data_IF_081417748157
#
_entry.id   IF_081417748157
#
_cell.length_a   1.000
_cell.length_b   1.000
_cell.length_c   1.000
_cell.angle_alpha   90.00
_cell.angle_beta   90.00
_cell.angle_gamma   90.00
#
_symmetry.space_group_name_H-M   'P 1'
#
loop_
_entity.id
_entity.type
_entity.pdbx_description
1 polymer ?
#
# COMPACT_ATOMS: atom_id res chain seq x y z
N UNK A 1 12.54 -26.77 -16.02
CA UNK A 1 13.56 -25.66 -15.97
C UNK A 1 13.63 -26.41 -14.08
N UNK A 2 14.64 -27.21 -14.10
CA UNK A 2 15.77 -27.44 -13.65
C UNK A 2 16.72 -27.00 -13.24
N UNK A 3 17.13 -27.45 -12.31
CA UNK A 3 18.37 -27.95 -11.08
C UNK A 3 19.70 -25.87 -11.41
N UNK A 4 19.81 -26.23 -10.77
CA UNK A 4 21.40 -27.01 -9.59
C UNK A 4 21.49 -26.15 -8.27
N UNK A 5 22.21 -26.55 -7.32
CA UNK A 5 22.71 -25.64 -6.27
C UNK A 5 22.91 -25.73 -4.70
N UNK A 6 23.27 -27.62 -4.48
CA UNK A 6 24.01 -28.23 -3.57
C UNK A 6 25.19 -27.07 -3.11
N UNK A 7 25.47 -26.68 -1.64
CA UNK A 7 26.52 -27.51 -0.89
C UNK A 7 26.85 -26.62 0.59
N UNK A 8 26.53 -26.76 1.77
CA UNK A 8 27.89 -27.46 2.56
C UNK A 8 28.42 -26.00 3.61
N UNK A 9 28.16 -26.09 4.84
CA UNK A 9 28.77 -25.35 5.37
C UNK A 9 27.96 -24.95 6.77
N UNK A 10 27.41 -25.88 7.90
CA UNK A 10 26.45 -25.72 8.94
C UNK A 10 27.41 -26.73 10.16
N UNK A 11 28.41 -26.11 10.70
CA UNK A 11 28.39 -27.44 12.52
C UNK A 11 29.27 -26.37 13.05
N UNK A 12 29.02 -24.79 13.84
CA UNK A 12 29.16 -24.70 15.35
C UNK A 12 28.09 -24.42 16.31
N UNK A 13 27.71 -25.16 17.07
CA UNK A 13 27.69 -24.53 18.40
C UNK A 13 27.41 -25.50 19.27
N UNK A 14 28.21 -25.44 20.88
CA UNK A 14 28.06 -27.00 21.48
C UNK A 14 27.34 -26.63 22.67
N UNK A 15 27.16 -27.53 23.21
CA UNK A 15 25.94 -27.40 24.89
C UNK A 15 26.80 -29.15 25.57
N UNK A 16 27.31 -28.53 26.78
CA UNK A 16 27.78 -29.33 27.80
C UNK A 16 27.27 -30.23 28.61
N UNK A 17 27.64 -31.30 28.79
CA UNK A 17 27.18 -32.41 30.03
C UNK A 17 28.38 -33.57 30.23
N UNK A 18 29.49 -33.22 30.87
CA UNK A 18 29.31 -33.16 32.62
C UNK A 18 28.97 -35.04 32.56
N UNK A 19 30.20 -35.79 32.55
CA UNK A 19 30.28 -37.37 33.08
C UNK A 19 30.98 -37.76 34.35
N UNK A 20 30.30 -38.70 35.51
CA UNK A 20 31.68 -38.42 36.79
C UNK A 20 32.48 -40.13 36.44
N UNK A 21 33.91 -39.68 36.99
CA UNK A 21 34.41 -40.88 37.22
C UNK A 21 35.37 -40.40 38.34
N UNK A 22 35.30 -41.35 39.23
CA UNK A 22 35.67 -41.30 40.87
C UNK A 22 36.64 -42.36 40.71
N UNK A 23 37.52 -42.11 40.91
CA UNK A 23 38.80 -42.69 41.89
C UNK A 23 38.83 -43.53 42.64
N UNK A 24 40.05 -44.72 41.83
CA UNK A 24 40.23 -45.83 42.29
C UNK A 24 41.82 -45.58 42.90
N UNK A 25 41.16 -45.61 44.74
CA UNK A 25 42.57 -45.87 45.44
C UNK A 25 42.80 -47.06 45.89
N UNK A 26 43.52 -48.07 45.73
CA UNK A 26 44.01 -49.39 46.87
C UNK A 26 45.48 -49.11 46.57
N UNK A 27 46.12 -48.67 48.40
CA UNK A 27 46.97 -48.85 48.97
C UNK A 27 47.75 -50.16 49.16
N UNK A 28 48.90 -49.94 49.30
CA UNK A 28 50.22 -50.54 49.98
C UNK A 28 49.67 -52.41 50.55
N UNK A 29 50.26 -53.25 50.54
CA UNK A 29 51.36 -54.26 51.15
C UNK A 29 50.86 -55.05 51.87
N UNK A 30 51.59 -56.33 52.06
CA UNK A 30 53.33 -56.04 51.99
C UNK A 30 54.06 -57.33 51.27
N UNK A 31 55.12 -57.29 51.29
CA UNK A 31 56.40 -58.27 50.99
C UNK A 31 56.32 -59.29 51.73
N UNK A 32 56.93 -60.63 51.38
CA UNK A 32 56.94 -61.50 52.49
C UNK A 32 58.25 -61.85 53.21
N UNK A 33 59.01 -61.73 54.36
CA UNK A 33 60.21 -61.91 55.09
C UNK A 33 60.80 -62.96 54.93
N UNK A 34 61.64 -62.75 54.35
CA UNK A 34 62.78 -63.56 53.96
C UNK A 34 63.58 -63.94 55.85
N UNK A 35 64.49 -64.98 55.96
CA UNK A 35 65.26 -65.40 57.01
C UNK A 35 65.04 -65.76 58.08
N UNK A 36 65.88 -66.89 59.31
CA UNK A 36 66.73 -67.67 58.73
C UNK A 36 66.33 -68.43 59.27
N UNK A 37 66.76 -70.26 59.14
CA UNK A 37 68.22 -70.03 59.83
C UNK A 37 68.54 -71.68 59.69
N UNK A 38 70.16 -71.78 58.90
CA UNK A 38 71.18 -73.14 59.14
C UNK A 38 71.68 -73.07 60.18
N UNK A 39 70.92 -73.61 61.37
CA UNK A 39 71.87 -73.68 62.48
C UNK A 39 71.18 -75.04 63.71
N UNK A 40 70.97 -76.04 62.68
CA UNK A 40 71.06 -77.36 63.12
C UNK A 40 71.35 -78.04 63.83
N UNK A 41 73.11 -78.03 63.09
CA UNK A 41 73.75 -79.10 63.17
C UNK A 41 73.93 -80.23 64.43
N UNK A 42 73.65 -79.56 65.73
CA UNK A 42 73.36 -80.33 66.71
C UNK A 42 71.84 -80.95 67.02
N UNK A 43 70.07 -80.16 66.72
CA UNK A 43 69.08 -80.68 66.08
C UNK A 43 69.30 -81.95 65.60
N UNK A 44 69.36 -81.81 64.46
CA UNK A 44 69.82 -83.03 63.45
C UNK A 44 70.61 -84.24 63.88
N UNK A 45 71.60 -84.07 64.43
CA UNK A 45 72.77 -85.17 65.56
C UNK A 45 71.28 -85.25 66.54
N UNK A 46 71.07 -84.81 67.22
CA UNK A 46 69.88 -85.72 68.43
C UNK A 46 68.80 -85.98 67.42
N UNK A 47 68.13 -85.43 65.95
CA UNK A 47 66.94 -86.46 65.94
C UNK A 47 67.17 -87.74 65.25
N UNK A 48 68.49 -87.66 64.52
CA UNK A 48 69.19 -88.92 64.07
C UNK A 48 69.63 -89.84 64.91
N UNK A 49 69.59 -89.13 66.19
CA UNK A 49 70.45 -90.48 67.46
C UNK A 49 68.89 -90.73 67.93
N UNK A 50 68.02 -90.12 68.07
CA UNK A 50 66.47 -90.15 68.35
C UNK A 50 65.84 -91.10 66.99
N UNK A 51 65.97 -91.38 66.08
CA UNK A 51 65.29 -91.66 64.83
C UNK A 51 66.16 -93.42 65.00
N UNK A 52 67.45 -93.21 65.22
CA UNK A 52 68.06 -94.61 65.00
C UNK A 52 67.46 -95.27 66.56
N UNK A 53 67.56 -94.54 67.50
CA UNK A 53 66.90 -95.12 69.18
C UNK A 53 65.85 -95.72 68.94
N UNK A 54 64.70 -95.46 68.10
CA UNK A 54 63.44 -95.39 67.57
C UNK A 54 63.35 -96.74 67.25
N UNK A 55 64.57 -96.77 65.66
CA UNK A 55 64.18 -97.81 65.08
C UNK A 55 64.75 -99.04 65.38
N UNK A 56 66.26 -98.79 66.27
CA UNK A 56 66.60 -100.03 66.75
C UNK A 56 65.56 -100.63 67.66
N UNK A 57 64.91 -99.55 68.90
CA UNK A 57 63.39 -100.10 69.32
C UNK A 57 62.66 -100.90 68.88
N UNK A 58 62.05 -100.34 67.65
CA UNK A 58 61.23 -101.13 67.03
C UNK A 58 62.00 -102.49 66.69
N UNK A 59 62.72 -102.86 65.80
CA UNK A 59 63.46 -103.70 66.03
C UNK A 59 63.48 -104.78 66.91
N UNK A 60 63.68 -104.72 68.49
CA UNK A 60 63.78 -104.97 69.30
C UNK A 60 62.45 -105.51 69.72
N UNK A 61 61.65 -104.50 69.98
CA UNK A 61 60.27 -105.77 70.16
C UNK A 61 59.77 -106.48 69.46
N UNK A 62 60.23 -106.62 67.93
CA UNK A 62 59.58 -107.35 67.00
C UNK A 62 57.75 -107.04 66.68
N UNK A 63 57.25 -108.40 66.17
CA UNK A 63 55.63 -107.68 65.70
C UNK A 63 54.86 -108.40 66.54
N UNK A 64 55.26 -108.63 67.89
CA UNK A 64 54.58 -108.78 69.48
C UNK A 64 54.04 -107.80 69.84
N UNK A 65 52.65 -107.68 70.34
CA UNK A 65 52.11 -106.43 71.00
C UNK A 65 53.36 -105.95 72.18
N UNK A 66 52.56 -104.84 72.41
CA UNK A 66 53.50 -104.10 73.63
C UNK A 66 53.24 -104.13 74.75
N UNK A 67 52.36 -105.52 75.56
CA UNK A 67 52.20 -106.39 76.20
C UNK A 67 53.88 -106.95 76.84
N UNK A 68 54.07 -106.45 78.28
CA UNK A 68 55.50 -107.08 78.20
C UNK A 68 55.07 -108.23 79.86
N UNK A 69 55.06 -109.73 79.43
CA UNK A 69 55.02 -110.48 80.30
C UNK A 69 56.69 -110.00 81.44
N UNK A 70 55.94 -109.34 82.71
CA UNK A 70 57.07 -109.44 83.74
C UNK A 70 57.28 -110.42 84.86
N UNK A 71 56.49 -111.64 84.67
CA UNK A 71 56.40 -112.80 85.64
C UNK A 71 57.83 -113.22 85.73
N UNK A 72 57.79 -113.85 86.72
CA UNK A 72 58.96 -114.58 87.05
C UNK A 72 60.65 -114.21 87.66
N UNK A 73 61.09 -112.77 87.12
CA UNK A 73 61.76 -112.28 87.24
C UNK A 73 62.28 -110.96 88.36
N UNK A 74 60.77 -110.58 89.00
CA UNK A 74 61.33 -109.88 90.39
C UNK A 74 60.72 -111.18 91.28
N UNK A 75 60.43 -111.61 91.09
CA UNK A 75 59.46 -112.79 91.50
C UNK A 75 60.18 -113.65 92.76
N UNK A 76 61.44 -113.59 92.79
CA UNK A 76 62.25 -114.04 93.91
C UNK A 76 63.12 -112.91 94.48
N UNK A 77 62.76 -112.34 95.70
CA UNK A 77 63.29 -111.52 96.51
C UNK A 77 64.44 -111.96 97.10
N UNK A 78 64.65 -113.10 97.46
CA UNK A 78 65.66 -113.77 98.33
C UNK A 78 66.77 -114.70 97.26
N UNK A 79 66.47 -114.04 96.04
CA UNK A 79 67.34 -114.89 94.98
C UNK A 79 68.86 -114.47 95.60
N UNK A 80 69.40 -113.35 95.11
CA UNK A 80 70.07 -112.74 95.31
C UNK A 80 71.07 -113.01 97.01
N UNK A 81 70.07 -112.94 97.89
CA UNK A 81 70.25 -113.35 99.17
C UNK A 81 70.52 -114.87 99.48
N UNK A 82 69.70 -115.48 98.28
CA UNK A 82 70.00 -117.35 98.72
C UNK A 82 71.63 -117.92 97.66
N UNK A 83 71.91 -117.05 96.73
CA UNK A 83 72.79 -116.80 95.69
C UNK A 83 74.03 -116.86 96.64
N UNK A 84 74.27 -115.35 97.07
CA UNK A 84 75.40 -115.12 97.89
C UNK A 84 75.74 -116.40 99.06
N UNK A 85 74.57 -116.33 100.07
CA UNK A 85 74.78 -117.66 101.00
C UNK A 85 75.52 -119.22 100.57
N UNK A 86 74.88 -119.52 98.95
CA UNK A 86 74.99 -121.09 98.40
C UNK A 86 76.68 -120.51 98.34
N UNK A 87 76.97 -119.60 97.95
CA UNK A 87 78.75 -119.02 97.02
C UNK A 87 79.23 -119.18 98.22
N UNK A 88 78.99 -118.16 99.33
CA UNK A 88 79.79 -118.58 101.10
C UNK A 88 79.74 -120.17 101.80
N UNK A 89 78.77 -120.50 101.56
CA UNK A 89 79.12 -121.89 102.11
C UNK A 89 80.08 -122.85 101.39
N UNK A 90 80.22 -122.44 99.59
CA UNK A 90 80.97 -123.50 98.68
C UNK A 90 82.99 -122.56 99.38
N UNK A 91 82.75 -121.20 99.44
CA UNK A 91 83.93 -121.00 99.60
C UNK A 91 84.15 -121.56 101.09
N UNK A 92 83.72 -122.41 102.06
CA UNK A 92 84.00 -122.72 103.09
C UNK A 92 84.50 -124.11 103.04
N UNK A 93 84.21 -124.39 102.19
CA UNK A 93 84.33 -126.06 101.60
C UNK A 93 85.33 -126.27 100.74
N UNK A 94 85.54 -125.42 99.95
CA UNK A 94 86.93 -125.35 98.77
C UNK A 94 86.42 -125.79 97.49
N UNK A 95 85.11 -125.71 97.48
CA UNK A 95 84.59 -126.18 96.00
C UNK A 95 84.80 -124.69 94.94
N UNK A 96 85.42 -124.76 94.33
CA UNK A 96 85.85 -123.16 93.17
C UNK A 96 85.02 -123.83 92.46
N UNK A 97 84.81 -124.76 92.02
CA UNK A 97 83.45 -124.92 90.44
C UNK A 97 82.36 -124.69 91.19
N UNK A 98 81.52 -124.84 92.51
CA UNK A 98 80.08 -124.56 92.96
C UNK A 98 80.08 -123.21 92.83
N UNK A 99 81.48 -122.48 93.40
CA UNK A 99 81.37 -121.26 93.23
C UNK A 99 81.22 -120.38 91.84
N UNK A 100 81.49 -120.62 91.09
CA UNK A 100 81.87 -120.29 89.79
C UNK A 100 80.37 -120.37 89.20
N UNK A 101 79.22 -122.04 89.76
CA UNK A 101 78.60 -122.10 88.96
C UNK A 101 76.98 -121.34 89.84
N UNK A 102 77.54 -120.37 90.92
CA UNK A 102 76.85 -119.29 91.62
C UNK A 102 76.51 -118.13 90.77
N UNK A 103 77.60 -117.81 90.68
CA UNK A 103 78.22 -116.52 90.42
C UNK A 103 77.53 -116.46 88.85
N UNK A 104 77.91 -117.39 87.73
CA UNK A 104 77.78 -117.70 86.33
C UNK A 104 75.78 -117.32 85.93
N UNK A 105 75.28 -117.80 87.54
CA UNK A 105 73.14 -118.16 87.67
C UNK A 105 72.63 -116.57 87.80
N UNK A 106 73.71 -115.92 88.32
CA UNK A 106 73.36 -114.80 88.65
C UNK A 106 73.90 -113.94 87.64
N UNK A 107 75.00 -113.64 87.06
CA UNK A 107 75.40 -113.13 85.77
C UNK A 107 74.13 -113.19 84.45
N UNK A 108 73.68 -114.52 84.69
CA UNK A 108 72.69 -114.53 83.66
C UNK A 108 71.17 -113.93 84.08
N UNK A 109 71.05 -113.81 85.15
CA UNK A 109 70.21 -113.21 85.73
C UNK A 109 69.83 -112.24 85.50
N UNK A 110 71.39 -111.48 86.27
CA UNK A 110 71.58 -110.26 85.64
C UNK A 110 71.49 -109.63 84.29
N UNK A 111 71.72 -110.53 82.99
CA UNK A 111 71.59 -110.43 81.93
C UNK A 111 70.16 -110.20 81.12
N UNK A 112 69.04 -111.46 82.10
CA UNK A 112 67.71 -111.29 81.01
C UNK A 112 67.12 -110.41 81.93
N UNK A 113 67.27 -109.71 83.26
CA UNK A 113 66.89 -108.54 83.58
C UNK A 113 67.19 -107.25 82.93
N UNK A 114 67.82 -107.46 82.39
CA UNK A 114 69.12 -105.98 81.70
C UNK A 114 68.22 -106.60 79.54
N UNK A 115 68.25 -107.59 79.41
CA UNK A 115 67.38 -107.65 78.16
C UNK A 115 65.96 -106.97 78.24
N UNK A 116 64.92 -107.63 79.20
CA UNK A 116 63.74 -107.10 79.92
C UNK A 116 63.58 -105.62 80.17
N UNK A 117 64.44 -105.19 80.97
CA UNK A 117 64.63 -103.51 81.12
C UNK A 117 64.65 -102.77 79.60
N UNK A 118 65.92 -103.43 78.92
CA UNK A 118 65.66 -102.82 77.24
C UNK A 118 64.66 -103.25 76.33
N UNK A 119 64.10 -104.59 76.70
CA UNK A 119 62.91 -105.02 76.04
C UNK A 119 61.59 -104.12 76.30
N UNK A 120 61.10 -103.18 77.85
CA UNK A 120 60.23 -102.10 77.96
C UNK A 120 60.32 -100.73 77.93
N UNK A 121 61.94 -100.66 78.00
CA UNK A 121 62.21 -99.28 77.16
C UNK A 121 62.07 -98.60 76.11
N UNK A 122 62.30 -100.15 75.11
CA UNK A 122 62.04 -100.14 73.67
C UNK A 122 60.31 -99.96 73.33
N UNK A 123 59.96 -100.88 73.67
CA UNK A 123 58.37 -100.68 74.25
C UNK A 123 57.44 -99.48 74.04
N UNK A 124 58.25 -98.93 75.18
CA UNK A 124 57.84 -97.42 76.14
C UNK A 124 58.12 -96.05 74.47
N UNK A 125 59.14 -96.35 73.29
CA UNK A 125 59.83 -95.44 72.59
C UNK A 125 58.92 -95.36 71.75
N UNK A 126 58.53 -96.92 71.18
CA UNK A 126 57.46 -97.36 70.36
C UNK A 126 56.06 -96.61 70.95
N UNK A 127 55.43 -97.00 71.83
CA UNK A 127 54.17 -95.99 72.20
C UNK A 127 54.43 -94.71 72.06
N UNK A 128 55.32 -94.34 72.38
CA UNK A 128 55.07 -92.50 72.79
C UNK A 128 55.48 -91.82 71.24
N UNK A 129 56.40 -92.82 70.05
CA UNK A 129 56.39 -92.67 68.86
C UNK A 129 54.80 -92.03 67.98
N UNK A 130 54.27 -93.58 68.94
CA UNK A 130 52.58 -93.49 67.69
C UNK A 130 51.54 -92.62 68.44
N UNK A 131 51.64 -92.48 69.89
CA UNK A 131 51.25 -91.22 70.42
C UNK A 131 51.26 -90.29 69.48
N UNK A 132 52.77 -89.72 69.71
CA UNK A 132 53.34 -88.40 68.76
C UNK A 132 53.05 -88.41 66.99
N UNK A 133 52.74 -89.71 66.29
CA UNK A 133 52.22 -89.84 65.56
C UNK A 133 50.52 -89.63 65.16
N UNK A 134 50.32 -90.04 65.89
CA UNK A 134 48.64 -90.14 66.13
C UNK A 134 48.26 -88.85 66.26
N UNK A 135 48.83 -87.94 67.16
CA UNK A 135 48.47 -86.47 67.38
C UNK A 135 48.85 -85.55 65.98
N UNK A 136 49.89 -85.53 65.51
CA UNK A 136 50.04 -85.16 64.54
C UNK A 136 49.22 -85.56 62.93
N UNK A 137 48.68 -86.51 63.02
CA UNK A 137 47.54 -86.95 62.18
C UNK A 137 46.39 -85.98 62.38
N UNK A 138 46.01 -86.52 63.70
CA UNK A 138 44.77 -85.29 64.35
C UNK A 138 45.01 -83.59 64.45
N UNK A 139 46.29 -83.15 64.21
CA UNK A 139 46.69 -81.89 64.38
C UNK A 139 46.00 -81.39 62.67
N UNK A 140 46.51 -82.42 61.63
CA UNK A 140 46.40 -82.37 60.24
C UNK A 140 45.20 -82.47 59.84
N UNK A 141 44.39 -83.27 60.17
CA UNK A 141 42.90 -83.72 60.00
C UNK A 141 42.44 -82.36 61.14
N UNK A 142 42.45 -81.98 62.26
CA UNK A 142 41.77 -80.64 62.00
C UNK A 142 42.08 -79.58 61.56
N UNK A 143 43.54 -79.42 60.79
CA UNK A 143 43.62 -78.06 59.82
C UNK A 143 43.32 -78.57 58.40
N UNK A 144 42.96 -79.50 57.73
CA UNK A 144 42.36 -79.68 57.19
C UNK A 144 41.26 -79.26 56.74
N UNK A 145 40.18 -79.78 58.45
CA UNK A 145 38.55 -79.39 58.63
C UNK A 145 38.78 -78.17 58.45
N UNK A 146 39.55 -77.46 59.50
CA UNK A 146 39.27 -75.62 59.37
C UNK A 146 39.42 -75.42 58.00
N UNK A 147 40.31 -75.81 57.33
CA UNK A 147 40.23 -75.41 55.27
C UNK A 147 39.08 -75.50 54.75
N UNK A 148 38.07 -76.32 55.17
CA UNK A 148 37.06 -77.44 54.68
C UNK A 148 35.84 -76.09 55.16
N UNK A 149 36.45 -75.60 56.74
CA UNK A 149 34.93 -75.01 56.94
C UNK A 149 34.80 -73.95 56.26
N UNK A 150 36.35 -73.13 56.25
CA UNK A 150 36.31 -71.66 55.67
C UNK A 150 36.29 -71.97 54.80
N UNK A 151 36.27 -72.54 53.70
CA UNK A 151 35.42 -72.67 52.22
C UNK A 151 33.94 -73.00 51.80
N UNK A 152 33.56 -73.97 52.48
CA UNK A 152 32.40 -74.19 53.14
C UNK A 152 31.36 -72.75 53.16
N UNK A 153 31.72 -71.80 54.42
CA UNK A 153 31.86 -70.48 54.66
C UNK A 153 31.59 -69.72 53.81
N UNK A 154 32.38 -69.29 52.85
CA UNK A 154 32.99 -68.60 51.90
C UNK A 154 31.46 -68.76 50.64
N UNK A 155 32.01 -70.67 50.22
CA UNK A 155 30.77 -70.83 49.39
C UNK A 155 29.47 -70.16 49.89
N UNK A 156 28.99 -71.07 50.89
CA UNK A 156 28.11 -70.45 51.50
C UNK A 156 27.54 -68.64 51.45
N UNK A 157 28.93 -68.14 51.66
CA UNK A 157 28.57 -66.48 51.61
C UNK A 157 28.43 -66.09 50.36
N UNK A 158 29.14 -66.79 49.04
CA UNK A 158 28.87 -66.43 47.77
C UNK A 158 27.28 -67.03 47.29
N UNK A 159 26.98 -68.10 47.62
CA UNK A 159 25.92 -68.21 47.55
C UNK A 159 24.96 -67.74 47.35
N UNK A 160 25.03 -67.26 48.95
CA UNK A 160 24.00 -65.73 49.59
C UNK A 160 24.19 -64.76 48.71
N UNK A 161 25.23 -64.38 47.65
CA UNK A 161 25.78 -62.86 47.11
C UNK A 161 24.88 -63.48 45.78
N UNK A 162 25.20 -64.27 45.15
CA UNK A 162 24.59 -64.53 43.95
C UNK A 162 23.33 -64.77 44.19
N UNK A 163 22.21 -65.51 45.01
CA UNK A 163 20.60 -65.50 45.02
C UNK A 163 19.81 -63.35 45.03
N UNK A 164 20.96 -62.90 46.25
CA UNK A 164 20.93 -61.54 46.01
C UNK A 164 20.94 -60.99 45.10
N UNK A 165 22.47 -60.93 44.34
CA UNK A 165 22.17 -60.31 42.70
C UNK A 165 21.49 -60.88 41.79
N UNK A 166 21.08 -62.31 41.75
CA UNK A 166 20.58 -62.42 40.45
C UNK A 166 18.67 -62.01 40.73
N UNK A 167 17.97 -61.63 42.46
CA UNK A 167 17.13 -61.24 42.71
C UNK A 167 16.87 -59.84 42.14
N UNK A 168 18.11 -58.81 42.96
CA UNK A 168 18.01 -57.88 42.04
C UNK A 168 18.23 -57.53 40.86
N UNK A 169 18.95 -58.03 39.93
CA UNK A 169 19.40 -58.12 38.35
C UNK A 169 17.59 -58.58 38.34
N UNK A 170 16.93 -59.52 38.62
CA UNK A 170 15.70 -59.84 38.28
C UNK A 170 14.47 -58.55 38.38
N UNK A 171 14.78 -57.79 39.66
CA UNK A 171 13.88 -56.54 39.53
C UNK A 171 14.14 -55.48 38.64
N UNK A 172 16.03 -55.32 39.06
CA UNK A 172 15.77 -54.34 37.29
C UNK A 172 15.55 -54.22 36.53
N UNK A 173 15.29 -55.58 35.70
CA UNK A 173 15.05 -56.02 34.21
C UNK A 173 13.59 -55.81 34.46
N UNK A 174 12.80 -56.71 35.02
CA UNK A 174 11.20 -56.19 35.46
C UNK A 174 10.95 -54.79 35.41
N UNK A 175 11.81 -53.94 35.95
CA UNK A 175 11.30 -52.16 35.96
C UNK A 175 11.65 -51.60 35.53
N UNK A 176 12.86 -52.28 34.58
CA UNK A 176 13.57 -51.68 33.17
C UNK A 176 12.01 -52.01 32.17
N UNK A 177 11.66 -53.10 31.80
CA UNK A 177 10.26 -53.77 31.12
C UNK A 177 9.02 -53.09 31.47
N UNK A 178 8.63 -53.09 32.46
CA UNK A 178 7.57 -51.93 33.05
C UNK A 178 7.74 -50.17 32.54
N UNK A 179 8.91 -49.58 33.06
CA UNK A 179 9.61 -48.43 32.23
C UNK A 179 9.11 -48.21 30.49
N UNK A 180 9.86 -49.25 29.86
CA UNK A 180 9.78 -49.29 28.58
C UNK A 180 8.60 -49.72 27.90
N UNK A 181 8.00 -50.27 28.33
CA UNK A 181 6.11 -50.73 28.10
C UNK A 181 5.13 -49.27 28.63
N UNK A 182 5.67 -48.65 29.66
CA UNK A 182 5.15 -47.33 29.64
C UNK A 182 5.28 -46.10 28.92
N UNK A 183 6.43 -46.19 28.59
CA UNK A 183 7.12 -45.15 27.26
C UNK A 183 6.24 -45.42 26.32
N UNK A 184 6.09 -46.63 25.96
CA UNK A 184 5.22 -46.96 25.12
C UNK A 184 3.99 -46.58 25.10
N UNK A 185 3.20 -46.88 25.61
CA UNK A 185 2.07 -46.81 25.74
C UNK A 185 1.67 -44.81 26.04
N UNK A 186 2.21 -44.48 26.55
CA UNK A 186 2.36 -42.82 26.42
C UNK A 186 2.99 -42.38 25.06
N UNK A 187 3.30 -43.01 25.00
CA UNK A 187 4.03 -42.60 23.16
C UNK A 187 3.00 -42.67 22.06
N UNK A 188 2.44 -44.03 22.16
CA UNK A 188 1.36 -44.13 21.36
C UNK A 188 -0.10 -43.46 21.85
N UNK A 189 -0.43 -42.99 22.85
CA UNK A 189 -0.96 -42.12 23.39
C UNK A 189 -1.24 -40.33 23.45
N UNK A 190 0.19 -39.75 23.19
CA UNK A 190 0.45 -38.80 22.24
C UNK A 190 0.61 -38.49 20.50
N UNK A 191 1.04 -39.80 20.37
CA UNK A 191 0.75 -39.78 19.08
C UNK A 191 -0.76 -40.20 18.43
N UNK A 192 -2.07 -40.62 19.55
CA UNK A 192 -3.59 -40.48 19.12
C UNK A 192 -3.85 -39.19 19.22
N UNK A 193 -3.23 -38.43 20.53
CA UNK A 193 -3.81 -36.91 21.08
C UNK A 193 -3.40 -36.42 18.98
N UNK A 194 -1.81 -36.66 18.43
CA UNK A 194 -1.45 -35.36 17.65
C UNK A 194 -2.62 -35.89 16.92
N UNK A 195 -2.74 -36.93 16.33
CA UNK A 195 -3.52 -37.68 15.06
C UNK A 195 -5.05 -36.78 15.15
N UNK A 196 -5.75 -36.82 16.30
CA UNK A 196 -6.92 -36.40 16.40
C UNK A 196 -6.94 -35.18 16.43
N UNK A 197 -5.91 -34.50 17.05
CA UNK A 197 -5.52 -32.46 16.55
C UNK A 197 -5.49 -32.06 15.40
N UNK A 198 -5.21 -33.08 14.32
CA UNK A 198 -4.97 -32.59 13.13
C UNK A 198 -5.69 -33.17 12.31
N UNK A 199 -6.63 -33.92 12.81
CA UNK A 199 -8.04 -34.39 12.15
C UNK A 199 -9.04 -33.01 12.27
N UNK A 200 -8.85 -32.38 13.56
CA UNK A 200 -9.75 -31.22 14.38
C UNK A 200 -9.19 -30.32 13.70
N UNK A 201 -8.18 -29.84 13.40
CA UNK A 201 -7.41 -28.67 12.34
C UNK A 201 -7.65 -28.52 11.01
N UNK A 202 -7.78 -29.96 10.19
CA UNK A 202 -8.18 -30.29 9.36
C UNK A 202 -9.51 -29.57 8.89
N UNK A 203 -10.70 -30.37 9.43
CA UNK A 203 -11.88 -29.95 9.59
C UNK A 203 -12.04 -28.62 9.60
N UNK A 204 -11.59 -27.82 10.60
CA UNK A 204 -11.17 -26.30 10.98
C UNK A 204 -11.28 -25.48 9.54
N UNK A 205 -9.66 -26.09 8.88
CA UNK A 205 -8.86 -25.23 7.99
C UNK A 205 -9.90 -25.58 6.56
N UNK A 206 -10.93 -26.57 6.48
CA UNK A 206 -11.74 -26.47 5.21
C UNK A 206 -12.77 -25.89 5.94
N UNK A 207 -13.39 -25.58 6.91
CA UNK A 207 -14.21 -24.65 7.50
C UNK A 207 -14.57 -23.70 7.39
N UNK A 208 -13.10 -22.72 7.65
CA UNK A 208 -12.20 -21.61 7.05
C UNK A 208 -12.67 -21.16 5.39
N UNK A 209 -12.25 -22.14 5.47
CA UNK A 209 -12.21 -22.19 3.13
C UNK A 209 -13.54 -21.52 3.11
N UNK A 210 -14.42 -22.48 3.23
CA UNK A 210 -15.52 -22.70 2.45
C UNK A 210 -16.22 -21.08 2.72
N UNK A 211 -16.17 -20.72 4.38
CA UNK A 211 -16.29 -19.53 4.90
C UNK A 211 -15.82 -17.94 4.12
N UNK A 212 -13.98 -18.56 3.83
CA UNK A 212 -14.00 -17.52 2.92
C UNK A 212 -14.29 -17.37 1.60
N UNK A 213 -14.49 -18.87 0.69
CA UNK A 213 -15.09 -18.63 -0.76
C UNK A 213 -16.64 -18.23 -0.50
N UNK A 214 -17.20 -18.36 0.35
CA UNK A 214 -18.87 -17.80 0.55
C UNK A 214 -18.83 -16.46 0.34
N UNK A 215 -17.74 -15.68 1.50
CA UNK A 215 -17.55 -14.51 1.20
C UNK A 215 -17.45 -13.50 0.34
N UNK A 216 -16.22 -14.27 -0.44
CA UNK A 216 -15.82 -14.53 -1.97
C UNK A 216 -16.50 -13.89 -2.44
N UNK A 217 -17.79 -15.16 -2.49
CA UNK A 217 -19.61 -15.18 -3.12
C UNK A 217 -20.08 -14.13 -2.72
N UNK A 218 -19.98 -13.54 -2.09
CA UNK A 218 -21.04 -12.28 -1.63
C UNK A 218 -20.29 -11.02 -1.81
N UNK A 219 -18.94 -11.25 -2.05
CA UNK A 219 -18.81 -9.77 -1.96
C UNK A 219 -18.46 -9.96 -4.12
N UNK A 220 -18.32 -10.70 -4.87
CA UNK A 220 -18.64 -10.60 -6.22
C UNK A 220 -20.04 -10.21 -6.46
N UNK A 221 -21.00 -11.21 -5.88
CA UNK A 221 -22.18 -10.39 -6.13
C UNK A 221 -23.31 -9.00 -5.66
N UNK A 222 -21.91 -8.39 -4.45
CA UNK A 222 -22.29 -6.88 -4.32
C UNK A 222 -21.65 -5.92 -5.11
N UNK A 223 -20.63 -6.41 -5.55
CA UNK A 223 -19.91 -6.18 -7.03
C UNK A 223 -20.49 -5.64 -8.34
N UNK A 224 -21.28 -7.12 -8.51
CA UNK A 224 -22.04 -6.81 -9.90
C UNK A 224 -23.18 -5.88 -9.76
N UNK A 225 -23.93 -6.14 -8.46
CA UNK A 225 -24.87 -5.17 -8.56
C UNK A 225 -24.37 -3.59 -8.61
N UNK A 226 -23.40 -3.38 -7.73
CA UNK A 226 -23.08 -2.19 -7.90
C UNK A 226 -22.60 -1.83 -9.04
N UNK A 227 -21.93 -2.38 -9.90
CA UNK A 227 -21.70 -2.11 -11.38
C UNK A 227 -23.06 -1.73 -12.20
N UNK A 228 -23.99 -2.69 -11.97
CA UNK A 228 -25.33 -2.74 -12.64
C UNK A 228 -25.59 -1.32 -12.07
N UNK A 229 -25.81 -1.14 -10.98
CA UNK A 229 -26.19 0.48 -10.13
C UNK A 229 -25.12 1.57 -10.98
N UNK A 230 -24.07 1.76 -11.14
CA UNK A 230 -23.41 3.03 -11.79
C UNK A 230 -23.54 2.64 -13.59
N UNK A 231 -23.79 1.55 -13.94
CA UNK A 231 -24.39 1.66 -15.15
C UNK A 231 -25.52 2.39 -15.89
N UNK A 232 -26.27 2.27 -14.84
CA UNK A 232 -28.02 2.66 -14.90
C UNK A 232 -27.67 4.39 -15.05
N UNK A 233 -26.79 4.57 -13.60
CA UNK A 233 -26.55 6.20 -13.04
C UNK A 233 -26.00 7.06 -14.47
N UNK A 234 -24.68 5.77 -15.25
CA UNK A 234 -24.60 6.51 -16.70
C UNK A 234 -25.25 6.80 -17.34
N UNK A 235 -25.89 5.79 -17.78
CA UNK A 235 -26.93 5.89 -18.72
C UNK A 235 -28.02 6.94 -18.64
N UNK A 236 -28.36 7.20 -16.95
CA UNK A 236 -29.50 8.21 -16.92
C UNK A 236 -28.91 10.17 -17.14
N UNK A 237 -27.74 9.82 -16.67
CA UNK A 237 -27.07 11.34 -17.23
C UNK A 237 -26.67 11.40 -18.23
N UNK A 238 -26.72 10.20 -18.94
CA UNK A 238 -26.20 10.53 -20.82
C UNK A 238 -27.57 10.65 -21.37
N UNK A 239 -28.44 10.40 -20.58
CA UNK A 239 -29.68 10.45 -21.09
C UNK A 239 -30.48 12.22 -20.81
N UNK A 240 -29.73 12.85 -19.75
CA UNK A 240 -29.71 14.10 -19.59
C UNK A 240 -29.44 15.12 -20.22
N UNK A 241 -27.72 14.86 -20.12
CA UNK A 241 -27.24 15.51 -21.19
C UNK A 241 -27.71 15.46 -22.64
N UNK A 242 -28.42 14.56 -23.25
CA UNK A 242 -28.82 14.59 -24.65
C UNK A 242 -30.18 15.32 -24.60
N UNK A 243 -31.31 15.50 -23.41
CA UNK A 243 -31.85 16.10 -23.08
C UNK A 243 -31.75 17.63 -23.31
N UNK A 244 -30.51 18.18 -22.42
CA UNK A 244 -30.21 19.57 -22.36
C UNK A 244 -29.50 19.86 -23.60
N UNK A 245 -29.13 18.88 -24.28
CA UNK A 245 -28.20 19.59 -25.36
C UNK A 245 -29.64 19.73 -26.77
N UNK A 246 -30.23 18.78 -26.68
CA UNK A 246 -31.65 19.00 -27.10
C UNK A 246 -32.64 20.24 -27.07
N UNK A 247 -32.81 20.60 -25.94
CA UNK A 247 -33.05 22.19 -25.72
C UNK A 247 -32.61 22.91 -26.00
N UNK A 248 -31.49 23.38 -25.59
CA UNK A 248 -30.26 23.79 -26.07
C UNK A 248 -30.40 24.15 -27.95
N UNK A 249 -30.52 23.26 -28.79
CA UNK A 249 -30.29 23.03 -29.86
C UNK A 249 -31.85 23.92 -30.54
N UNK A 250 -33.08 23.41 -30.09
CA UNK A 250 -34.20 24.01 -30.16
C UNK A 250 -34.64 25.77 -29.60
N UNK A 251 -33.51 25.69 -28.61
CA UNK A 251 -33.56 27.33 -28.26
C UNK A 251 -32.75 28.08 -29.21
N UNK A 252 -31.64 27.60 -29.85
CA UNK A 252 -30.77 28.50 -31.09
C UNK A 252 -31.28 28.52 -32.27
N UNK A 253 -32.57 27.34 -32.68
CA UNK A 253 -33.32 27.61 -33.99
C UNK A 253 -34.06 28.58 -33.82
N UNK A 254 -34.92 28.75 -32.34
CA UNK A 254 -35.98 29.80 -31.82
C UNK A 254 -35.57 30.90 -32.55
N UNK A 255 -34.11 31.24 -31.36
CA UNK A 255 -33.33 32.52 -31.47
C UNK A 255 -32.76 32.54 -33.04
N UNK A 256 -32.33 32.14 -33.77
CA UNK A 256 -32.42 32.37 -34.79
C UNK A 256 -33.17 32.88 -36.14
N UNK A 257 -34.32 31.99 -36.01
CA UNK A 257 -35.56 32.36 -36.55
C UNK A 257 -35.93 33.69 -36.08
N UNK A 258 -36.22 33.93 -34.64
CA UNK A 258 -36.36 35.24 -33.98
C UNK A 258 -35.38 36.68 -34.67
N UNK A 259 -33.91 35.93 -35.07
CA UNK A 259 -33.08 37.03 -35.65
C UNK A 259 -33.13 37.64 -36.94
N UNK A 260 -33.45 36.36 -37.77
CA UNK A 260 -33.48 36.60 -39.36
C UNK A 260 -35.11 37.38 -39.36
N UNK A 261 -36.33 37.24 -38.85
CA UNK A 261 -37.50 37.89 -38.15
C UNK A 261 -36.99 39.27 -38.10
N UNK A 262 -36.08 39.48 -37.44
CA UNK A 262 -36.21 41.25 -36.94
C UNK A 262 -34.61 41.78 -37.93
N UNK A 263 -34.00 41.24 -38.71
CA UNK A 263 -33.36 41.54 -39.56
C UNK A 263 -33.66 41.89 -40.74
N UNK A 264 -35.21 41.02 -41.12
CA UNK A 264 -35.37 41.13 -42.40
C UNK A 264 -36.69 42.42 -42.20
N UNK A 265 -37.14 42.64 -40.97
CA UNK A 265 -38.00 44.15 -40.23
C UNK A 265 -37.42 45.07 -40.87
N UNK A 266 -36.24 45.02 -39.80
CA UNK A 266 -35.23 46.47 -39.95
C UNK A 266 -34.88 46.71 -41.74
N UNK A 267 -34.36 46.01 -42.13
CA UNK A 267 -34.07 46.39 -43.64
C UNK A 267 -35.14 46.45 -44.60
N UNK A 268 -36.20 46.36 -44.07
CA UNK A 268 -37.85 46.76 -44.65
C UNK A 268 -37.92 48.71 -44.21
N UNK A 269 -37.93 48.29 -42.38
CA UNK A 269 -38.24 49.98 -42.03
C UNK A 269 -36.55 50.68 -42.89
N UNK A 270 -35.61 50.38 -43.19
CA UNK A 270 -34.31 51.25 -43.62
C UNK A 270 -34.62 51.34 -45.02
N UNK A 271 -35.56 50.30 -46.11
CA UNK A 271 -36.07 50.86 -47.54
C UNK A 271 -37.02 51.55 -47.28
N UNK A 272 -38.09 51.80 -46.49
CA UNK A 272 -38.92 52.74 -46.13
C UNK A 272 -38.92 54.14 -45.98
N UNK A 273 -37.84 53.99 -44.89
CA UNK A 273 -37.16 55.58 -44.38
C UNK A 273 -36.11 56.11 -45.63
N UNK A 274 -35.71 54.93 -46.18
CA UNK A 274 -35.22 55.63 -47.45
C UNK A 274 -36.22 56.28 -48.35
N UNK A 275 -36.76 55.63 -48.73
CA UNK A 275 -38.07 56.24 -50.28
C UNK A 275 -38.70 57.19 -49.30
N UNK A 276 -38.89 57.43 -47.95
CA UNK A 276 -39.76 58.50 -47.30
C UNK A 276 -38.78 59.51 -47.67
N UNK A 277 -37.58 59.83 -46.91
CA UNK A 277 -36.62 60.73 -47.42
C UNK A 277 -36.46 61.03 -48.82
N UNK A 278 -36.40 60.19 -49.83
CA UNK A 278 -36.21 60.76 -51.27
C UNK A 278 -38.16 61.20 -51.37
N UNK A 279 -38.74 60.85 -51.21
CA UNK A 279 -40.28 61.92 -51.48
C UNK A 279 -40.04 62.82 -51.02
N UNK A 280 -39.60 63.37 -49.06
CA UNK A 280 -39.82 64.33 -48.70
C UNK A 280 -38.63 65.35 -49.50
N UNK A 281 -37.98 65.05 -50.05
CA UNK A 281 -36.70 65.78 -50.98
C UNK A 281 -37.53 66.20 -52.11
N UNK A 282 -38.46 65.23 -52.84
CA UNK A 282 -38.95 65.90 -54.06
C UNK A 282 -39.99 66.64 -54.23
N UNK A 283 -40.67 66.58 -52.79
CA UNK A 283 -41.49 67.78 -52.32
C UNK A 283 -41.42 68.58 -52.22
N UNK A 284 -39.98 69.08 -51.30
CA UNK A 284 -39.27 69.82 -51.25
C UNK A 284 -38.62 70.80 -52.40
N UNK A 285 -38.79 69.93 -53.34
CA UNK A 285 -38.22 70.48 -54.71
C UNK A 285 -39.32 70.80 -55.74
N UNK A 286 -40.67 70.75 -55.58
CA UNK A 286 -41.79 70.81 -55.90
C UNK A 286 -42.68 72.32 -55.28
N UNK A 287 -42.26 72.40 -53.63
CA UNK A 287 -42.79 73.56 -52.97
C UNK A 287 -41.40 74.58 -53.79
N UNK A 288 -40.52 74.75 -53.63
CA UNK A 288 -39.34 75.76 -54.36
C UNK A 288 -40.11 75.99 -55.80
N UNK A 289 -40.40 75.03 -56.64
CA UNK A 289 -41.06 75.26 -57.82
C UNK A 289 -41.93 75.68 -58.12
N UNK A 290 -43.27 76.07 -57.26
CA UNK A 290 -44.48 76.46 -56.99
C UNK A 290 -43.93 77.67 -56.29
N UNK A 291 -43.21 77.85 -55.44
CA UNK A 291 -42.77 79.40 -54.75
C UNK A 291 -42.72 80.04 -55.69
N UNK A 292 -41.26 79.86 -57.33
CA UNK A 292 -41.11 80.10 -57.93
C UNK A 292 -42.25 80.67 -58.92
N UNK A 293 -43.26 79.53 -59.36
CA UNK A 293 -44.24 80.01 -60.59
C UNK A 293 -44.93 80.91 -59.73
N UNK A 294 -45.01 81.01 -58.49
CA UNK A 294 -45.96 82.08 -57.70
C UNK A 294 -45.63 83.56 -57.64
N UNK A 295 -44.12 83.47 -57.87
CA UNK A 295 -43.33 84.38 -57.42
C UNK A 295 -43.53 85.58 -58.66
N UNK A 296 -43.36 84.60 -59.85
CA UNK A 296 -43.75 84.88 -61.31
C UNK A 296 -44.78 85.05 -61.63
N UNK A 297 -45.64 84.61 -61.13
CA UNK A 297 -47.31 84.91 -61.37
C UNK A 297 -47.55 86.28 -60.74
N UNK A 298 -47.37 86.57 -59.36
CA UNK A 298 -47.51 87.68 -58.53
C UNK A 298 -46.38 89.31 -59.46
N UNK A 299 -45.48 88.67 -59.82
CA UNK A 299 -44.92 89.82 -61.00
C UNK A 299 -45.25 90.02 -62.17
N UNK A 300 -45.93 89.04 -63.15
CA UNK A 300 -46.51 88.96 -63.86
C UNK A 300 -47.74 89.95 -63.91
N UNK A 301 -48.58 89.12 -62.74
CA UNK A 301 -49.94 90.00 -62.29
C UNK A 301 -49.75 91.57 -62.14
N UNK A 302 -48.76 92.40 -61.09
CA UNK A 302 -47.93 93.36 -61.36
C UNK A 302 -47.93 94.37 -62.37
N UNK A 303 -47.44 93.21 -63.56
CA UNK A 303 -46.82 94.09 -64.52
C UNK A 303 -48.46 94.34 -65.62
N UNK A 304 -49.52 93.28 -65.46
CA UNK A 304 -50.84 93.15 -66.45
C UNK A 304 -51.01 94.56 -65.87
N UNK A 305 -51.11 94.86 -64.27
CA UNK A 305 -51.89 96.33 -63.06
C UNK A 305 -50.98 97.22 -63.84
N UNK A 306 -50.16 97.59 -63.60
CA UNK A 306 -48.70 98.69 -64.79
C UNK A 306 -49.71 98.51 -65.77
N UNK A 307 -49.55 97.82 -66.86
CA UNK A 307 -49.90 97.72 -68.74
C UNK A 307 -51.10 98.39 -68.12
N UNK A 308 -52.32 98.00 -67.61
CA UNK A 308 -53.84 98.37 -67.52
C UNK A 308 -53.30 100.23 -66.85
N UNK A 309 -52.86 100.01 -66.01
CA UNK A 309 -52.58 101.69 -65.55
C UNK A 309 -52.16 102.31 -66.80
N UNK A 310 -51.35 102.19 -67.23
CA UNK A 310 -50.42 102.99 -68.86
C UNK A 310 -51.32 102.71 -69.96
N UNK A 311 -52.51 102.24 -70.36
CA UNK A 311 -53.40 102.10 -71.15
C UNK A 311 -54.27 103.15 -71.04
N UNK A 312 -54.79 102.75 -69.25
CA UNK A 312 -55.44 103.89 -68.87
C UNK A 312 -55.22 105.49 -68.99
N UNK A 313 -53.97 105.49 -68.93
CA UNK A 313 -53.29 107.13 -68.97
C UNK A 313 -53.50 107.44 -70.17
N UNK A 314 -53.06 106.38 -71.10
CA UNK A 314 -52.92 106.27 -72.85
C UNK A 314 -54.14 106.70 -72.89
N UNK A 315 -55.23 106.21 -72.99
CA UNK A 315 -56.48 106.10 -73.56
C UNK A 315 -57.27 107.83 -72.76
N UNK A 316 -57.05 108.39 -71.48
CA UNK A 316 -56.90 109.31 -71.14
C UNK A 316 -56.38 110.53 -71.80
N UNK A 317 -54.99 110.33 -72.10
CA UNK A 317 -54.42 111.20 -73.10
C UNK A 317 -55.11 111.25 -74.80
N UNK A 318 -55.51 110.20 -75.55
CA UNK A 318 -56.31 110.26 -76.19
C UNK A 318 -57.55 111.08 -76.90
N UNK A 319 -58.34 110.52 -75.43
CA UNK A 319 -59.56 111.35 -75.26
C UNK A 319 -59.21 112.80 -75.53
N UNK A 320 -58.15 113.52 -74.46
CA UNK A 320 -57.86 115.12 -74.64
C UNK A 320 -57.53 115.33 -75.67
N UNK A 321 -56.53 114.46 -76.41
CA UNK A 321 -55.93 114.62 -77.74
C UNK A 321 -57.53 115.13 -78.75
N UNK A 322 -58.23 114.02 -78.43
CA UNK A 322 -59.45 114.26 -79.62
C UNK A 322 -60.10 115.89 -79.10
N UNK A 323 -60.98 115.56 -77.94
CA UNK A 323 -60.65 117.36 -77.42
C UNK A 323 -60.14 118.23 -78.52
N UNK A 324 -58.89 118.03 -78.18
CA UNK A 324 -57.93 119.52 -78.68
C UNK A 324 -58.27 119.65 -80.11
N UNK A 325 -58.27 117.94 -80.89
CA UNK A 325 -58.67 118.36 -82.43
C UNK A 325 -60.09 118.59 -82.31
N UNK A 326 -61.06 118.49 -81.96
CA UNK A 326 -62.38 119.15 -82.21
C UNK A 326 -62.50 120.33 -81.84
N UNK A 327 -61.75 120.77 -81.17
CA UNK A 327 -61.54 122.15 -80.61
C UNK A 327 -60.82 123.14 -81.63
N UNK A 328 -59.79 122.34 -82.06
CA UNK A 328 -58.81 122.82 -83.23
C UNK A 328 -60.12 122.54 -84.80
N UNK A 329 -60.65 121.85 -84.41
CA UNK A 329 -61.92 121.82 -85.56
C UNK A 329 -62.42 123.11 -85.62
N UNK A 330 -63.44 122.53 -84.77
CA UNK A 330 -64.46 124.11 -84.41
C UNK A 330 -63.91 125.67 -84.45
N UNK A 331 -62.29 125.68 -84.19
CA UNK A 331 -61.85 127.28 -84.58
C UNK A 331 -61.61 127.38 -86.19
N UNK A 332 -61.40 126.10 -86.83
CA UNK A 332 -60.80 126.22 -87.76
C UNK A 332 -62.61 126.17 -88.66
N UNK A 333 -63.50 126.12 -88.26
CA UNK A 333 -64.42 126.29 -89.21
C UNK A 333 -65.57 127.43 -88.54
N UNK A 334 -64.84 127.76 -87.36
CA UNK A 334 -65.27 129.57 -87.27
C UNK A 334 -64.30 130.57 -88.14
N UNK A 335 -63.09 130.08 -88.08
CA UNK A 335 -62.24 131.34 -88.95
C UNK A 335 -62.88 131.27 -90.23
N UNK A 336 -63.13 129.88 -90.90
CA UNK A 336 -63.69 129.93 -92.38
C UNK A 336 -65.40 130.22 -92.24
N UNK A 337 -66.05 130.36 -91.05
CA UNK A 337 -67.25 131.20 -91.38
C UNK A 337 -67.41 132.14 -91.28
N UNK A 338 -65.88 133.17 -90.31
CA UNK A 338 -65.41 134.38 -90.63
C UNK A 338 -65.30 135.24 -91.67
N UNK A 339 -64.41 134.05 -92.36
CA UNK A 339 -63.77 134.17 -93.43
C UNK A 339 -64.96 134.75 -94.52
N UNK A 340 -65.91 133.64 -94.53
CA UNK A 340 -67.37 133.42 -95.46
C UNK A 340 -67.86 135.20 -95.26
N UNK A 341 -68.19 135.31 -94.15
CA UNK A 341 -68.96 136.60 -93.48
C UNK A 341 -68.53 138.01 -93.95
N UNK A 342 -66.69 137.77 -93.70
CA UNK A 342 -66.02 139.06 -94.24
C UNK A 342 -66.59 139.46 -95.79
N UNK A 343 -66.07 138.13 -96.55
CA UNK A 343 -66.23 137.82 -97.52
C UNK A 343 -67.57 138.40 -98.80
N UNK A 344 -68.90 138.24 -97.35
CA UNK A 344 -70.04 138.45 -97.86
C UNK A 344 -70.41 140.03 -97.49
N UNK A 345 -69.53 140.63 -96.57
CA UNK A 345 -69.74 142.44 -96.77
C UNK A 345 -68.85 142.99 -97.29
N UNK A 346 -67.61 142.19 -98.01
CA UNK A 346 -67.15 142.79 -99.10
C UNK A 346 -67.94 143.19 -100.44
N UNK A 347 -68.64 141.99 -100.80
CA UNK A 347 -69.65 142.27 -101.96
C UNK A 347 -70.98 143.17 -101.60
N UNK A 348 -71.43 143.20 -100.21
CA UNK A 348 -72.56 144.27 -100.18
C UNK A 348 -71.83 145.36 -100.21
N UNK A 349 -70.47 145.90 -99.40
CA UNK A 349 -70.08 146.92 -99.71
C UNK A 349 -69.84 147.29 -101.38
N UNK A 350 -69.39 146.51 -101.96
CA UNK A 350 -69.00 146.70 -103.56
C UNK A 350 -70.36 146.99 -104.21
N UNK A 351 -71.43 146.58 -104.13
CA UNK A 351 -72.51 146.53 -104.49
C UNK A 351 -73.79 147.86 -103.68
N UNK A 352 -72.93 148.42 -102.53
CA UNK A 352 -73.56 149.97 -101.85
C UNK A 352 -72.61 151.34 -102.64
N UNK A 353 -70.92 150.82 -102.99
CA UNK A 353 -70.48 151.97 -103.82
C UNK A 353 -70.90 151.75 -105.63
N UNK A 354 -71.65 150.55 -105.88
CA UNK A 354 -72.17 151.16 -107.16
C UNK A 354 -73.30 151.79 -106.97
N UNK A 355 -73.74 151.54 -106.37
CA UNK A 355 -75.45 152.29 -106.13
C UNK A 355 -75.10 153.92 -105.65
N UNK A 356 -74.18 153.85 -104.77
CA UNK A 356 -73.95 155.24 -104.59
C UNK A 356 -73.26 155.91 -106.36
N UNK A 357 -72.46 154.94 -106.73
CA UNK A 357 -71.82 155.46 -108.02
C UNK A 357 -72.86 155.94 -109.07
N UNK A 358 -73.99 154.66 -108.96
CA UNK A 358 -74.83 155.43 -110.17
C UNK A 358 -76.10 156.55 -109.51
N UNK A 359 -76.26 156.78 -108.34
CA UNK A 359 -76.21 158.25 -108.02
C UNK A 359 -75.85 159.29 -108.06
N UNK A 360 -74.49 159.16 -108.25
CA UNK A 360 -73.42 160.44 -108.47
C UNK A 360 -74.01 160.83 -109.97
N UNK A 361 -73.87 159.73 -110.45
CA UNK A 361 -73.93 159.52 -112.25
C UNK A 361 -75.50 160.40 -112.86
N UNK A 362 -76.51 159.92 -111.84
CA UNK A 362 -78.27 160.70 -112.39
C UNK A 362 -77.66 161.86 -111.49
N UNK A 363 -77.53 162.15 -110.46
CA UNK A 363 -77.23 163.33 -109.86
C UNK A 363 -76.18 164.44 -110.82
N UNK A 364 -74.92 164.12 -111.18
CA UNK A 364 -73.87 164.97 -112.03
C UNK A 364 -74.62 165.01 -113.86
N UNK A 365 -75.79 163.78 -114.05
CA UNK A 365 -76.88 164.33 -115.61
C UNK A 365 -77.86 165.85 -114.93
N UNK A 366 -78.21 165.25 -113.98
CA UNK A 366 -79.16 166.70 -113.16
C UNK A 366 -78.46 168.28 -113.26
N UNK A 367 -77.32 168.08 -112.30
CA UNK A 367 -76.55 169.45 -112.42
C UNK A 367 -76.07 169.66 -114.16
N UNK A 368 -75.66 169.09 -115.24
CA UNK A 368 -75.34 168.94 -116.28
C UNK A 368 -76.83 170.15 -117.14
N UNK A 369 -78.20 169.22 -116.63
CA UNK A 369 -79.36 169.98 -117.38
C UNK A 369 -79.62 171.11 -116.57
N UNK A 370 -79.34 171.53 -115.35
CA UNK A 370 -79.95 172.64 -114.80
C UNK A 370 -78.48 173.74 -114.90
N UNK A 371 -77.16 173.44 -115.38
CA UNK A 371 -76.47 174.19 -115.76
C UNK A 371 -76.83 174.48 -117.36
N UNK A 372 -77.26 174.01 -118.00
CA UNK A 372 -77.71 174.36 -119.29
C UNK A 372 -79.36 174.77 -119.42
N UNK A 373 -79.84 175.10 -118.47
CA UNK A 373 -81.61 175.65 -118.62
C UNK A 373 -80.93 177.39 -117.97
N UNK A 374 -79.68 176.89 -116.87
CA UNK A 374 -78.92 178.48 -116.07
C UNK A 374 -79.03 179.76 -117.29
N UNK A 375 -78.21 178.53 -118.45
CA UNK A 375 -77.03 179.58 -119.50
C UNK A 375 -78.73 179.98 -120.72
N UNK A 376 -79.71 179.29 -120.86
CA UNK A 376 -80.69 179.56 -121.84
C UNK A 376 -81.59 180.90 -121.11
N UNK A 377 -81.49 180.71 -119.92
CA UNK A 377 -82.55 182.00 -118.99
C UNK A 377 -81.55 183.48 -119.02
N UNK A 378 -79.97 183.14 -118.99
CA UNK A 378 -79.62 184.47 -119.29
C UNK A 378 -79.15 184.81 -120.47
N UNK A 379 -79.80 184.20 -121.47
CA UNK A 379 -79.67 184.44 -123.13
C UNK A 379 -80.89 185.41 -123.30
N UNK A 380 -81.71 184.77 -122.73
CA UNK A 380 -83.70 185.47 -123.17
C UNK A 380 -83.90 187.16 -121.99
N UNK A 381 -83.07 187.64 -121.28
CA UNK A 381 -83.13 188.70 -121.01
C UNK A 381 -82.52 189.67 -121.33
N UNK A 382 -81.62 189.90 -122.46
CA UNK A 382 -81.04 191.04 -122.94
C UNK A 382 -81.73 191.39 -124.34
N UNK A 383 -82.76 191.10 -124.83
CA UNK A 383 -83.76 191.57 -125.92
C UNK A 383 -84.78 191.66 -125.96
N UNK A 384 -85.50 192.50 -124.92
CA UNK A 384 -87.09 192.98 -125.22
C UNK A 384 -87.30 194.04 -124.29
N UNK A 385 -87.79 195.27 -125.07
CA UNK A 385 -87.97 196.94 -124.54
C UNK A 385 -87.87 197.55 -123.14
N UNK A 386 -87.65 198.83 -123.05
CA UNK A 386 -88.18 199.91 -123.70
C UNK A 386 -89.38 199.78 -124.14
N UNK A 387 -90.05 200.06 -122.95
CA UNK A 387 -91.19 200.93 -122.27
C UNK A 387 -91.61 200.81 -120.94
N UNK A 388 -91.25 202.01 -120.10
CA UNK A 388 -91.68 202.00 -118.61
C UNK A 388 -91.20 201.25 -117.75
N UNK A 389 -90.70 201.50 -116.43
CA UNK A 389 -90.41 202.91 -116.34
C UNK A 389 -91.30 203.73 -114.74
N UNK A 390 -91.67 202.82 -113.96
CA UNK A 390 -92.07 203.38 -112.61
C UNK A 390 -91.98 202.50 -111.48
#
# INVERSE_FOLDING_TARGET
>A
METTGSMEGGRKRALKHKAPTTDGATSEGPAPPVHPMAKGKGADEAKIKDLLASKIARLQVGDEGLDVDMSGIFSDSTLVETSVQAWQDSLESGEILRMETTVGQLLSHLAALHKKVGEVHAKFIVSREQNAASSDAVQKLSATKGKLETLCRELQKQNKTIIYESRKMAEDEDAKRKALSQQFQTTIEEVSVKMEQQGKDYVASLHENEALQTKLKTFLAQYEVREEHFAHQLQAKDLTVQLAEAKLKHQVELTNRETEKVQLTLEKAQQIAAREAALQEQLSAYSEKFDTVQDTLSKSNNMFVTLRSEMDKMSKHIKRLEKENATLKKKVDQYDAGAIEALQERVRSAEDAKRQTEKIQKLEALCRLLQDERKRLKETASIDSAVGGS
#
